data_IF_508158769827
#
_entry.id   IF_508158769827
#
_cell.length_a   1.000
_cell.length_b   1.000
_cell.length_c   1.000
_cell.angle_alpha   90.00
_cell.angle_beta   90.00
_cell.angle_gamma   90.00
#
_symmetry.space_group_name_H-M   'P 1'
#
loop_
_entity.id
_entity.type
_entity.pdbx_description
1 polymer ?
#
# COMPACT_ATOMS: atom_id res chain seq x y z
N UNK A 1 6.20 -13.40 16.38
CA UNK A 1 6.10 -13.19 16.14
C UNK A 1 6.26 -13.39 15.91
N UNK A 2 6.02 -13.38 16.11
CA UNK A 2 5.86 -13.65 15.53
C UNK A 2 5.46 -13.77 14.83
N UNK A 3 5.27 -14.53 14.90
CA UNK A 3 5.17 -14.46 14.30
C UNK A 3 4.99 -15.02 13.94
N UNK A 4 4.85 -15.34 14.64
CA UNK A 4 4.58 -15.28 14.10
C UNK A 4 4.41 -15.85 14.20
N UNK A 5 4.08 -16.35 14.38
CA UNK A 5 3.42 -16.13 13.96
C UNK A 5 3.19 -16.13 13.20
N UNK A 6 3.14 -16.73 13.24
CA UNK A 6 2.94 -16.83 12.69
C UNK A 6 2.31 -17.11 12.10
N UNK A 7 1.87 -17.29 12.63
CA UNK A 7 1.81 -17.19 11.95
C UNK A 7 1.19 -17.46 11.86
N UNK A 8 1.19 -17.66 11.55
CA UNK A 8 0.91 -17.40 11.30
C UNK A 8 0.26 -16.96 10.35
N UNK A 9 -0.12 -17.70 10.94
CA UNK A 9 -0.65 -17.13 10.37
C UNK A 9 -1.08 -16.65 9.70
N UNK A 10 -2.17 -16.83 10.07
CA UNK A 10 -2.94 -16.20 9.37
C UNK A 10 -3.00 -14.90 8.35
N UNK A 11 -1.90 -14.63 9.03
CA UNK A 11 -1.60 -13.74 7.93
C UNK A 11 -0.91 -14.15 6.70
N UNK A 12 -0.99 -15.28 6.90
CA UNK A 12 -0.15 -16.50 5.61
C UNK A 12 -0.79 -15.73 4.31
N UNK A 13 -1.93 -15.45 4.54
CA UNK A 13 -2.98 -15.06 3.23
C UNK A 13 -3.38 -13.46 2.92
N UNK A 14 -2.57 -12.49 3.60
CA UNK A 14 -2.90 -11.51 3.87
C UNK A 14 -2.65 -10.79 2.40
N UNK A 15 -3.27 -10.40 1.64
CA UNK A 15 -2.75 -9.90 0.10
C UNK A 15 -2.70 -8.03 0.37
N UNK A 16 -1.66 -7.64 -0.46
CA UNK A 16 -1.61 -6.42 -0.38
C UNK A 16 -1.84 -5.72 -1.49
N UNK A 17 -2.41 -4.73 -1.54
CA UNK A 17 -2.38 -3.62 -3.15
C UNK A 17 -1.68 -2.18 -2.85
N UNK A 18 -1.82 -1.65 -3.95
CA UNK A 18 -0.77 -0.36 -3.90
C UNK A 18 -1.66 0.66 -4.52
N UNK A 19 -1.93 1.41 -3.96
CA UNK A 19 -3.04 2.62 -5.02
C UNK A 19 -1.52 3.65 -5.31
N UNK A 20 -1.43 3.78 -6.42
CA UNK A 20 -0.70 4.64 -6.97
C UNK A 20 0.46 4.06 -7.79
N UNK A 21 0.43 4.27 -9.49
CA UNK A 21 1.57 3.38 -9.53
C UNK A 21 2.44 4.60 -10.30
N UNK A 22 3.19 5.35 -9.41
CA UNK A 22 4.18 6.36 -9.69
C UNK A 22 5.74 5.60 -9.76
N UNK A 23 6.65 6.36 -9.64
CA UNK A 23 7.65 5.56 -9.61
C UNK A 23 7.60 5.07 -7.59
N UNK A 24 7.35 5.68 -7.05
CA UNK A 24 7.47 4.79 -5.51
C UNK A 24 6.56 3.46 -5.76
N UNK A 25 5.46 3.61 -6.13
CA UNK A 25 4.43 2.76 -6.20
C UNK A 25 5.02 1.70 -7.02
N UNK A 26 5.25 1.87 -8.38
CA UNK A 26 6.69 0.97 -9.06
C UNK A 26 7.60 0.15 -8.20
N UNK A 27 8.10 0.85 -7.57
CA UNK A 27 9.47 -0.06 -6.87
C UNK A 27 8.59 -0.63 -5.77
N UNK A 28 7.85 -0.35 -4.73
CA UNK A 28 6.85 -1.23 -4.09
C UNK A 28 6.45 -2.17 -4.84
N UNK A 29 5.67 -2.32 -5.49
CA UNK A 29 4.95 -3.72 -6.39
C UNK A 29 6.31 -4.40 -6.84
N UNK A 30 7.36 -4.41 -7.50
CA UNK A 30 8.28 -4.89 -7.55
C UNK A 30 9.35 -5.25 -6.69
N UNK A 31 9.02 -4.88 -5.14
CA UNK A 31 9.92 -5.06 -4.33
C UNK A 31 9.19 -6.87 -3.70
N UNK A 32 10.73 -7.79 -3.97
CA UNK A 32 10.67 -8.96 -2.95
C UNK A 32 10.71 -9.02 -1.89
N UNK A 33 11.57 -8.36 -1.12
CA UNK A 33 11.51 -8.27 0.32
C UNK A 33 10.02 -8.39 1.16
N UNK A 34 8.96 -8.02 1.00
CA UNK A 34 7.98 -7.44 1.42
C UNK A 34 7.13 -9.42 1.79
N UNK A 35 7.60 -10.52 0.90
CA UNK A 35 7.25 -11.92 0.72
C UNK A 35 8.34 -12.46 2.06
N UNK A 36 9.22 -11.71 2.26
CA UNK A 36 10.15 -12.63 3.38
C UNK A 36 9.30 -12.42 5.27
N UNK A 37 8.28 -11.93 5.16
CA UNK A 37 7.30 -11.20 6.29
C UNK A 37 6.03 -11.54 5.85
N UNK A 38 5.58 -12.53 5.06
CA UNK A 38 4.47 -13.02 4.54
C UNK A 38 3.64 -12.47 3.90
N UNK A 39 4.06 -10.81 3.62
CA UNK A 39 3.44 -9.85 2.47
C UNK A 39 3.50 -10.29 1.18
N UNK A 40 2.13 -10.32 0.47
CA UNK A 40 2.22 -9.92 -0.68
C UNK A 40 1.48 -9.23 -1.42
N UNK A 41 2.22 -8.22 -2.46
CA UNK A 41 1.76 -7.48 -3.26
C UNK A 41 1.13 -7.83 -4.48
N UNK A 42 -0.35 -7.90 -4.13
CA UNK A 42 -1.01 -8.39 -5.33
C UNK A 42 -0.68 -7.67 -6.83
N UNK A 43 -1.35 -6.57 -6.57
CA UNK A 43 -1.56 -5.58 -7.85
C UNK A 43 -1.27 -4.06 -7.08
N UNK A 44 -1.32 -3.17 -8.32
CA UNK A 44 -1.14 -2.18 -8.40
C UNK A 44 -2.55 -1.16 -8.55
N UNK A 45 -3.16 -0.13 -8.69
CA UNK A 45 -4.46 0.48 -8.74
C UNK A 45 -3.89 2.08 -9.20
N UNK A 46 -4.42 2.45 -10.25
CA UNK A 46 -3.92 3.68 -10.47
C UNK A 46 -4.90 4.66 -11.54
N UNK A 47 -5.49 6.25 -11.04
CA UNK A 47 -6.60 6.67 -12.43
C UNK A 47 -6.44 7.10 -13.64
N UNK A 48 -5.02 7.07 -13.93
CA UNK A 48 -4.30 7.19 -15.08
C UNK A 48 -4.74 5.99 -15.91
N UNK A 49 -4.31 4.70 -15.42
CA UNK A 49 -4.67 3.53 -16.53
C UNK A 49 -6.04 3.50 -16.51
N UNK A 50 -6.24 3.22 -18.01
CA UNK A 50 -7.67 2.75 -18.20
C UNK A 50 -7.63 1.50 -18.73
N UNK A 51 -7.07 0.28 -18.97
CA UNK A 51 -6.88 -0.84 -18.86
C UNK A 51 -6.05 -1.45 -18.03
N UNK A 52 -5.86 -2.83 -17.73
CA UNK A 52 -4.97 -3.37 -17.17
C UNK A 52 -3.92 -3.64 -17.94
N UNK A 53 -2.48 -3.36 -16.84
CA UNK A 53 -1.44 -3.37 -17.83
C UNK A 53 -0.69 -4.36 -16.76
N UNK A 54 0.06 -5.40 -17.36
CA UNK A 54 0.52 -6.56 -17.09
C UNK A 54 2.53 -6.53 -17.25
N UNK A 55 2.65 -6.55 -16.07
CA UNK A 55 4.42 -6.34 -15.87
C UNK A 55 4.69 -7.50 -16.21
N UNK A 56 6.15 -7.43 -16.64
CA UNK A 56 7.04 -8.64 -16.81
C UNK A 56 7.28 -9.60 -15.45
N UNK A 57 7.18 -9.10 -14.48
CA UNK A 57 7.28 -9.88 -13.10
C UNK A 57 5.86 -10.26 -12.92
N UNK A 58 4.89 -10.50 -14.04
CA UNK A 58 3.41 -10.93 -14.02
C UNK A 58 2.32 -10.20 -12.56
N UNK A 59 2.57 -8.89 -12.77
CA UNK A 59 2.01 -8.37 -11.29
C UNK A 59 1.31 -7.46 -12.42
N UNK A 60 0.09 -6.89 -11.76
CA UNK A 60 -0.66 -5.97 -12.67
C UNK A 60 -1.16 -5.03 -12.30
N UNK A 61 -0.94 -3.42 -13.25
CA UNK A 61 -1.39 -2.16 -12.56
C UNK A 61 -2.47 -2.29 -13.48
N UNK A 62 -4.06 -2.20 -12.32
CA UNK A 62 -5.13 -1.58 -12.68
C UNK A 62 -5.77 -0.52 -12.91
N UNK A 63 -6.88 -0.44 -13.66
CA UNK A 63 -7.21 1.29 -13.43
C UNK A 63 -8.10 1.16 -11.63
N UNK A 64 -8.59 2.76 -11.29
CA UNK A 64 -9.42 2.40 -10.31
C UNK A 64 -10.66 1.99 -10.00
N UNK A 65 -11.33 2.05 -11.12
CA UNK A 65 -12.39 1.56 -11.46
C UNK A 65 -12.45 -0.28 -11.12
N UNK A 66 -11.68 -0.98 -10.99
CA UNK A 66 -11.49 -2.26 -11.07
C UNK A 66 -10.86 -2.48 -9.38
N UNK A 67 -11.29 -1.46 -8.90
CA UNK A 67 -10.35 -1.81 -7.28
C UNK A 67 -11.79 -2.45 -6.31
N UNK A 68 -12.94 -2.11 -6.51
CA UNK A 68 -14.03 -2.62 -5.73
C UNK A 68 -14.31 -4.32 -6.11
N UNK A 69 -14.10 -4.35 -7.91
CA UNK A 69 -14.59 -5.63 -7.62
C UNK A 69 -13.19 -6.55 -7.83
N UNK A 70 -12.30 -6.06 -7.93
CA UNK A 70 -11.15 -6.37 -6.91
C UNK A 70 -10.74 -7.15 -5.67
N UNK A 71 -11.20 -5.96 -4.84
CA UNK A 71 -11.10 -6.12 -3.77
C UNK A 71 -12.44 -7.68 -2.81
N UNK A 72 -13.81 -7.55 -4.09
CA UNK A 72 -14.65 -8.31 -3.60
C UNK A 72 -14.16 -9.77 -3.94
N UNK A 73 -13.54 -9.90 -5.22
CA UNK A 73 -12.80 -11.42 -5.13
C UNK A 73 -11.17 -12.17 -4.54
N UNK A 74 -10.89 -10.93 -3.75
CA UNK A 74 -9.75 -11.35 -3.92
C UNK A 74 -9.91 -10.71 -2.20
N UNK A 75 -8.80 -11.21 -0.72
CA UNK A 75 -9.09 -11.09 0.65
C UNK A 75 -7.82 -9.90 1.01
N UNK A 76 -8.19 -8.93 0.87
CA UNK A 76 -7.31 -7.66 1.11
C UNK A 76 -6.71 -7.40 2.06
N UNK A 77 -5.87 -7.57 2.75
CA UNK A 77 -5.84 -6.69 4.28
C UNK A 77 -5.17 -5.65 4.27
N UNK A 78 -4.11 -5.08 3.56
CA UNK A 78 -3.41 -3.76 3.45
C UNK A 78 -3.21 -3.14 2.13
N UNK A 79 -3.58 -2.13 2.39
CA UNK A 79 -3.62 -0.67 1.29
C UNK A 79 -2.59 0.15 1.49
N UNK A 80 -2.06 0.04 0.50
CA UNK A 80 -0.32 1.14 0.38
C UNK A 80 -0.78 2.25 -0.26
N UNK A 81 -0.61 3.44 0.45
CA UNK A 81 -1.00 4.50 -0.55
C UNK A 81 -0.15 5.50 -0.84
N UNK A 82 0.67 5.24 -1.92
CA UNK A 82 1.65 5.47 -2.53
C UNK A 82 0.85 7.07 -3.83
N UNK A 83 0.09 8.21 -3.23
CA UNK A 83 -0.23 8.91 -4.47
C UNK A 83 -0.03 10.38 -3.28
N UNK A 84 0.36 11.43 -4.51
CA UNK A 84 0.26 12.80 -3.90
C UNK A 84 -0.85 12.63 -2.69
N UNK A 85 0.07 13.94 -1.85
CA UNK A 85 -0.55 14.41 -1.00
C UNK A 85 -1.93 14.46 -0.93
N UNK A 86 -2.49 15.55 -2.02
CA UNK A 86 -3.90 16.08 -2.33
C UNK A 86 -4.88 14.86 -2.70
N UNK A 87 -4.45 13.97 -2.87
CA UNK A 87 -5.19 12.78 -3.02
C UNK A 87 -5.60 11.46 -2.13
N UNK A 88 -4.64 11.44 -1.45
CA UNK A 88 -4.25 11.01 -0.11
C UNK A 88 -5.43 10.30 0.33
N UNK A 89 -6.26 11.34 0.96
CA UNK A 89 -7.57 11.00 1.90
C UNK A 89 -8.35 10.70 0.93
N UNK A 90 -8.71 10.96 -0.24
CA UNK A 90 -9.87 10.30 -1.46
C UNK A 90 -9.69 8.87 -0.81
N UNK A 91 -7.80 8.45 -1.70
CA UNK A 91 -7.81 7.12 -1.86
C UNK A 91 -8.18 6.17 -0.34
N UNK A 92 -8.24 6.98 0.69
CA UNK A 92 -8.13 6.27 2.41
C UNK A 92 -9.56 5.90 2.43
N UNK A 93 -10.46 6.67 1.67
CA UNK A 93 -11.80 7.16 1.82
C UNK A 93 -12.35 5.69 1.09
N UNK A 94 -12.20 5.50 -0.13
CA UNK A 94 -12.31 3.98 -0.75
C UNK A 94 -11.63 3.00 -0.78
N UNK A 95 -10.06 2.86 -0.28
CA UNK A 95 -10.12 1.78 0.96
C UNK A 95 -10.94 1.06 1.95
N UNK A 96 -11.49 2.00 2.86
CA UNK A 96 -12.47 1.71 3.71
C UNK A 96 -13.33 1.43 3.15
N UNK A 97 -13.83 1.76 2.07
CA UNK A 97 -15.07 1.91 1.46
C UNK A 97 -15.43 0.21 1.32
N UNK A 98 -14.40 -0.17 0.62
CA UNK A 98 -13.84 -1.43 0.56
C UNK A 98 -13.08 -2.38 1.37
N UNK A 99 -13.51 -2.40 2.53
CA UNK A 99 -13.29 -3.16 3.75
C UNK A 99 -11.38 -2.85 4.37
N UNK A 100 -11.25 -2.52 3.77
CA UNK A 100 -9.79 -2.38 3.98
C UNK A 100 -9.64 -1.41 5.47
N UNK A 101 -8.78 -2.33 6.60
CA UNK A 101 -8.95 -1.31 7.46
C UNK A 101 -7.71 -1.28 8.12
N UNK A 102 -6.43 -1.58 7.24
CA UNK A 102 -4.92 -1.35 7.48
C UNK A 102 -4.14 -1.05 6.24
N UNK A 103 -3.48 0.15 6.74
CA UNK A 103 -3.12 1.08 5.66
C UNK A 103 -2.10 1.58 5.99
N UNK A 104 -1.16 2.08 5.04
CA UNK A 104 0.49 2.03 4.72
C UNK A 104 0.73 3.42 4.18
N UNK A 105 0.84 4.70 4.77
CA UNK A 105 0.79 5.53 3.36
C UNK A 105 2.06 6.15 3.75
N UNK A 106 2.61 6.79 2.54
CA UNK A 106 3.37 7.29 2.37
C UNK A 106 3.82 9.02 1.97
N UNK A 107 2.24 9.06 1.88
CA UNK A 107 2.09 10.68 1.67
C UNK A 107 2.31 11.49 3.17
N UNK A 108 2.70 12.57 2.96
CA UNK A 108 3.05 13.60 3.96
C UNK A 108 2.34 14.50 4.35
N UNK A 109 0.65 13.94 4.92
CA UNK A 109 -0.45 14.17 5.14
C UNK A 109 -1.05 13.71 6.27
N UNK A 110 -1.34 13.72 7.39
CA UNK A 110 -2.17 13.93 8.35
C UNK A 110 -3.63 13.36 7.84
N UNK A 111 -4.31 11.88 7.59
CA UNK A 111 -5.35 10.95 7.46
C UNK A 111 -6.11 11.25 8.31
N UNK A 112 -7.48 11.38 7.67
CA UNK A 112 -8.63 11.19 9.04
C UNK A 112 -9.42 10.16 8.62
N UNK A 113 -9.51 8.83 9.54
CA UNK A 113 -10.30 7.95 9.17
C UNK A 113 -10.67 7.23 10.59
N UNK A 114 -12.17 6.25 9.94
CA UNK A 114 -12.71 6.16 11.28
C UNK A 114 -12.41 5.20 12.53
N UNK A 115 -12.33 4.91 13.49
CA UNK A 115 -12.04 4.41 14.45
C UNK A 115 -11.05 3.00 14.56
N UNK A 116 -11.67 1.94 13.99
CA UNK A 116 -11.26 0.84 13.21
C UNK A 116 -10.03 0.46 12.56
N UNK A 117 -9.67 1.57 11.87
CA UNK A 117 -8.33 1.71 10.80
C UNK A 117 -7.32 2.30 10.86
N UNK A 118 -6.72 0.68 11.01
CA UNK A 118 -4.96 1.33 11.53
C UNK A 118 -4.38 2.07 10.03
N UNK A 119 -3.18 3.00 10.54
CA UNK A 119 -2.44 3.52 9.69
C UNK A 119 -1.40 3.90 10.30
N UNK A 120 -0.09 3.09 9.15
CA UNK A 120 1.01 3.44 9.52
C UNK A 120 1.75 4.92 8.74
N UNK A 121 2.52 5.62 9.39
CA UNK A 121 2.74 6.60 8.14
C UNK A 121 4.27 6.43 8.13
N UNK A 122 4.64 6.65 6.87
CA UNK A 122 6.09 6.51 6.03
C UNK A 122 6.64 7.63 5.24
N UNK A 123 7.38 8.98 6.23
CA UNK A 123 8.25 9.94 5.61
C UNK A 123 9.13 9.81 5.09
N UNK A 124 9.81 9.33 3.91
CA UNK A 124 10.99 9.58 3.82
C UNK A 124 11.47 10.10 3.62
N UNK A 125 11.05 11.21 3.68
CA UNK A 125 11.55 12.73 3.41
C UNK A 125 12.17 12.72 4.92
N UNK A 126 11.36 13.13 5.84
CA UNK A 126 11.83 13.19 7.20
C UNK A 126 13.13 12.32 7.67
N UNK A 127 12.37 10.92 7.36
CA UNK A 127 14.03 10.30 7.73
C UNK A 127 14.91 10.16 7.42
N UNK A 128 15.52 10.89 5.94
CA UNK A 128 16.31 11.72 5.59
C UNK A 128 16.75 13.46 5.64
N UNK A 129 16.13 13.77 6.38
CA UNK A 129 16.35 14.92 6.91
C UNK A 129 16.63 14.63 8.61
N UNK A 130 16.32 13.53 9.72
CA UNK A 130 16.31 13.06 10.49
C UNK A 130 18.44 12.70 10.49
N UNK A 131 18.16 12.20 9.62
CA UNK A 131 19.95 11.43 9.27
C UNK A 131 20.77 12.55 8.94
N UNK A 132 20.59 13.36 8.13
CA UNK A 132 21.35 14.52 7.99
C UNK A 132 22.08 15.67 8.82
N UNK A 133 20.42 16.00 9.70
CA UNK A 133 20.63 16.54 10.93
C UNK A 133 21.51 16.19 12.05
N UNK A 134 22.21 14.55 11.71
CA UNK A 134 23.04 14.08 13.00
C UNK A 134 24.10 14.06 12.35
N UNK A 135 25.16 14.80 10.81
CA UNK A 135 25.93 14.66 10.49
C UNK A 135 26.45 16.29 11.18
N UNK A 136 27.56 15.65 11.51
CA UNK A 136 28.50 17.13 12.57
C UNK A 136 29.70 17.58 11.56
N UNK A 137 29.34 18.51 10.98
CA UNK A 137 30.78 18.89 9.78
C UNK A 137 32.00 19.96 10.79
#
# INVERSE_FOLDING_TARGET
LICSLEKFSGCENGKTIIIGAGKLGMALLEYSGFEEYGCTVSAAFDKKVTEPIKLDSGKVIYPMEDLSRFCRDNDIKIGIIAVPADAAQTVLNILCENGIKNIWTFAPVKLYKPADVLIRYENLALSLAHLKSQIIE
#
